data_IF_404961507699
#
_entry.id   IF_404961507699
#
_cell.length_a   1.000
_cell.length_b   1.000
_cell.length_c   1.000
_cell.angle_alpha   90.00
_cell.angle_beta   90.00
_cell.angle_gamma   90.00
#
_symmetry.space_group_name_H-M   'P 1'
#
loop_
_entity.id
_entity.type
_entity.pdbx_description
1 polymer ?
#
# COMPACT_ATOMS: atom_id res chain seq x y z
N UNK A 1 17.88 3.63 9.91
CA UNK A 1 17.74 2.82 10.42
C UNK A 1 18.74 1.94 10.87
N UNK A 2 19.08 1.34 9.59
CA UNK A 2 20.42 0.63 9.99
C UNK A 2 21.88 1.57 10.66
N UNK A 3 21.95 1.30 11.48
CA UNK A 3 22.64 1.71 12.24
C UNK A 3 24.23 1.71 11.82
N UNK A 4 25.22 0.74 11.48
CA UNK A 4 26.48 0.87 10.96
C UNK A 4 26.21 -0.01 9.53
N UNK A 5 27.59 0.01 9.43
CA UNK A 5 27.74 -0.45 7.27
C UNK A 5 27.60 -1.93 7.44
N UNK A 6 28.51 -2.83 9.00
CA UNK A 6 27.76 -4.38 8.87
C UNK A 6 26.57 -4.65 8.40
N UNK A 7 25.47 -3.87 9.11
CA UNK A 7 24.39 -3.88 9.03
C UNK A 7 23.58 -3.79 7.55
N UNK A 8 24.38 -2.64 7.44
CA UNK A 8 24.02 -1.79 5.50
C UNK A 8 24.08 -2.99 4.63
N UNK A 9 25.09 -3.81 4.75
CA UNK A 9 26.05 -4.87 3.73
C UNK A 9 24.72 -6.25 3.72
N UNK A 10 24.84 -6.80 5.18
CA UNK A 10 23.44 -7.72 5.74
C UNK A 10 22.77 -7.29 4.85
N UNK A 11 21.86 -6.50 5.07
CA UNK A 11 20.27 -6.30 4.70
C UNK A 11 19.41 -5.15 3.71
N UNK A 12 20.72 -4.58 3.57
CA UNK A 12 20.56 -3.66 2.36
C UNK A 12 21.35 -3.89 1.26
N UNK A 13 22.64 -4.27 1.11
CA UNK A 13 23.00 -4.10 0.18
C UNK A 13 22.45 -5.23 -1.21
N UNK A 14 22.24 -6.39 -0.93
CA UNK A 14 21.26 -7.47 -1.08
C UNK A 14 20.27 -6.82 -1.66
N UNK A 15 19.74 -6.57 -1.42
CA UNK A 15 18.38 -6.11 -1.91
C UNK A 15 18.59 -4.75 -2.96
N UNK A 16 19.50 -3.85 -2.80
CA UNK A 16 19.86 -2.62 -3.67
C UNK A 16 20.68 -3.67 -4.98
N UNK A 17 21.45 -4.84 -4.69
CA UNK A 17 21.74 -5.51 -5.68
C UNK A 17 21.15 -6.66 -6.39
N UNK A 18 20.09 -6.41 -6.29
CA UNK A 18 18.59 -6.95 -6.69
C UNK A 18 18.70 -8.52 -6.87
N UNK A 19 19.76 -8.86 -5.70
CA UNK A 19 19.92 -10.33 -5.36
C UNK A 19 18.63 -11.02 -4.35
N UNK A 20 18.19 -10.06 -3.81
CA UNK A 20 17.47 -10.77 -2.31
C UNK A 20 15.62 -9.61 -2.50
N UNK A 21 14.91 -10.04 -2.38
CA UNK A 21 13.87 -9.28 -2.02
C UNK A 21 13.35 -9.00 -0.41
N UNK A 22 12.55 -8.44 0.06
CA UNK A 22 12.05 -7.82 1.43
C UNK A 22 10.71 -8.11 1.70
N UNK A 23 10.22 -8.35 2.72
CA UNK A 23 8.98 -8.01 2.89
C UNK A 23 8.68 -7.59 4.04
N UNK A 24 7.05 -6.34 4.19
CA UNK A 24 7.28 -5.67 5.32
C UNK A 24 6.07 -6.60 6.46
N UNK A 25 6.36 -7.20 7.46
CA UNK A 25 5.42 -8.45 8.31
C UNK A 25 4.78 -7.53 9.49
N UNK A 26 3.18 -6.70 9.09
CA UNK A 26 2.67 -5.95 9.68
C UNK A 26 1.36 -6.47 10.26
N UNK A 27 0.42 -6.86 9.03
CA UNK A 27 -0.33 -7.09 9.16
C UNK A 27 -1.17 -8.07 9.90
N UNK A 28 -2.19 -8.32 10.70
CA UNK A 28 -2.16 -9.70 11.26
C UNK A 28 -4.18 -10.39 10.76
N UNK A 29 -4.56 -11.16 10.56
CA UNK A 29 -5.61 -11.87 10.58
C UNK A 29 -6.53 -11.58 11.77
N UNK A 30 -7.64 -11.31 11.79
CA UNK A 30 -8.91 -11.24 12.77
C UNK A 30 -8.75 -12.68 13.54
N UNK A 31 -8.55 -12.29 15.18
CA UNK A 31 -9.04 -10.80 15.75
C UNK A 31 -7.96 -9.63 16.43
N UNK A 32 -7.24 -10.40 15.13
CA UNK A 32 -5.55 -9.13 15.53
C UNK A 32 -5.71 -7.78 14.67
N UNK A 33 -4.42 -7.14 14.31
CA UNK A 33 -4.10 -6.03 13.70
C UNK A 33 -4.59 -5.55 12.20
N UNK A 34 -5.42 -4.96 11.59
CA UNK A 34 -5.70 -4.16 10.63
C UNK A 34 -5.18 -2.73 10.21
N UNK A 35 -6.16 -2.06 10.77
CA UNK A 35 -5.70 -0.55 10.21
C UNK A 35 -5.62 0.63 11.77
N UNK A 36 -5.42 -0.23 12.95
CA UNK A 36 -5.12 -0.33 14.18
C UNK A 36 -4.42 -1.02 15.09
N UNK A 37 -2.58 -1.24 14.39
CA UNK A 37 -1.65 -1.64 15.02
C UNK A 37 -1.07 -1.51 16.49
N UNK A 38 -1.62 -0.28 16.89
CA UNK A 38 -0.78 -0.08 18.09
C UNK A 38 -1.77 -1.01 19.32
N UNK A 39 -3.27 -0.45 19.00
CA UNK A 39 -4.41 -1.10 19.93
C UNK A 39 -4.14 -2.75 19.65
N UNK A 40 -4.51 -3.12 18.45
CA UNK A 40 -4.96 -4.47 18.39
C UNK A 40 -4.00 -5.58 17.82
N UNK A 41 -2.54 -5.30 17.55
CA UNK A 41 -1.70 -6.36 17.64
C UNK A 41 -1.07 -7.41 18.28
N UNK A 42 -1.61 -8.54 17.77
CA UNK A 42 -1.64 -9.60 18.78
C UNK A 42 -0.30 -10.74 18.85
N UNK A 43 0.47 -10.47 18.03
CA UNK A 43 2.27 -11.04 18.12
C UNK A 43 2.48 -10.57 18.77
N UNK A 44 3.30 -11.42 19.48
CA UNK A 44 4.21 -10.63 20.29
C UNK A 44 5.78 -11.34 20.72
N UNK A 45 6.68 -10.38 20.69
CA UNK A 45 8.19 -10.62 20.63
C UNK A 45 8.68 -10.35 22.62
N UNK A 46 9.04 -11.35 22.81
CA UNK A 46 9.13 -11.90 24.33
C UNK A 46 10.83 -11.35 24.23
N UNK A 47 11.47 -10.74 25.22
CA UNK A 47 12.74 -10.35 25.36
C UNK A 47 13.45 -11.54 25.97
N UNK A 48 14.07 -12.85 25.83
CA UNK A 48 14.93 -13.85 26.62
C UNK A 48 16.64 -13.19 26.43
N UNK A 49 17.03 -12.83 27.42
CA UNK A 49 18.43 -12.51 27.52
C UNK A 49 18.81 -11.21 25.65
N UNK A 50 19.83 -12.03 25.35
CA UNK A 50 20.02 -11.31 24.08
C UNK A 50 19.15 -11.91 22.77
N UNK A 51 18.12 -12.13 23.07
CA UNK A 51 17.01 -12.18 21.63
C UNK A 51 15.64 -12.14 21.98
N UNK A 52 15.02 -12.43 21.03
CA UNK A 52 13.45 -11.44 21.07
C UNK A 52 12.57 -13.00 20.78
N UNK A 53 11.84 -13.60 21.47
CA UNK A 53 11.50 -15.17 20.64
C UNK A 53 9.69 -14.53 20.55
N UNK A 54 9.45 -14.62 19.22
CA UNK A 54 8.39 -14.45 18.68
C UNK A 54 7.29 -15.68 18.46
N UNK A 55 6.23 -14.92 18.59
CA UNK A 55 5.00 -15.76 18.75
C UNK A 55 3.49 -15.05 17.70
N UNK A 56 2.79 -15.49 16.58
CA UNK A 56 1.59 -15.16 16.27
C UNK A 56 1.57 -15.22 15.19
N UNK A 57 0.25 -14.52 14.37
CA UNK A 57 0.25 -14.58 13.54
C UNK A 57 0.07 -13.77 12.65
N UNK A 58 0.55 -13.81 10.99
CA UNK A 58 0.40 -11.99 10.52
C UNK A 58 0.08 -12.91 9.07
N UNK A 59 -0.46 -12.06 8.09
CA UNK A 59 -1.39 -12.01 6.92
C UNK A 59 -1.10 -10.70 5.68
N UNK A 60 -2.04 -10.93 5.03
CA UNK A 60 -1.38 -10.38 3.41
C UNK A 60 -0.24 -9.62 3.35
N UNK A 61 1.13 -10.53 4.06
CA UNK A 61 2.36 -10.49 3.43
C UNK A 61 2.61 -10.33 2.24
N UNK A 62 3.00 -9.03 1.38
CA UNK A 62 3.03 -9.19 0.19
C UNK A 62 4.37 -9.86 -0.68
N UNK A 63 4.70 -10.75 -0.91
CA UNK A 63 6.05 -11.07 -1.42
C UNK A 63 6.79 -12.06 -0.62
N UNK A 64 6.10 -12.30 0.46
CA UNK A 64 6.92 -13.10 1.30
C UNK A 64 7.37 -14.60 1.47
N UNK A 65 7.18 -15.22 -0.11
CA UNK A 65 6.77 -16.25 -0.51
C UNK A 65 8.60 -16.18 -1.56
N UNK A 66 8.83 -15.14 -1.92
CA UNK A 66 9.82 -14.95 -2.48
C UNK A 66 11.22 -14.47 -1.68
N UNK A 67 10.54 -13.53 -0.58
CA UNK A 67 11.38 -12.74 0.31
C UNK A 67 12.26 -13.85 0.50
N UNK A 68 13.85 -12.91 1.40
CA UNK A 68 14.21 -13.28 1.83
C UNK A 68 14.82 -12.10 3.50
N UNK A 69 14.82 -11.47 3.14
CA UNK A 69 14.40 -10.56 4.67
C UNK A 69 13.71 -10.24 4.65
N UNK A 70 13.00 -10.03 5.97
CA UNK A 70 11.85 -9.64 6.59
C UNK A 70 11.60 -8.48 7.27
N UNK A 71 11.09 -7.34 7.93
CA UNK A 71 10.95 -6.54 8.72
C UNK A 71 9.45 -6.92 9.20
N UNK A 72 9.46 -7.32 10.71
CA UNK A 72 8.84 -7.98 11.34
C UNK A 72 8.21 -6.76 12.25
N UNK A 73 6.86 -6.51 12.49
CA UNK A 73 6.31 -5.50 13.54
C UNK A 73 5.35 -6.38 14.44
N UNK A 74 6.48 -6.39 15.81
CA UNK A 74 5.29 -7.32 16.96
C UNK A 74 5.04 -6.31 18.03
N UNK A 75 4.58 -6.75 19.14
CA UNK A 75 4.54 -5.85 20.35
C UNK A 75 5.42 -6.78 21.63
N UNK A 76 5.92 -5.48 21.78
CA UNK A 76 7.06 -5.94 23.48
C UNK A 76 6.40 -5.34 24.36
N UNK A 77 5.67 -4.99 24.29
CA UNK A 77 5.12 -4.17 25.54
C UNK A 77 3.27 -3.81 25.26
N UNK A 78 2.65 -3.80 26.40
CA UNK A 78 1.25 -2.99 26.59
C UNK A 78 0.73 -2.01 26.61
N UNK A 79 2.23 -1.08 26.10
CA UNK A 79 1.74 0.17 26.27
C UNK A 79 1.09 0.77 24.22
N UNK A 80 -0.02 1.34 24.48
CA UNK A 80 -0.63 1.47 23.39
C UNK A 80 -0.15 2.44 22.21
N UNK A 81 1.20 3.46 22.58
CA UNK A 81 1.92 4.68 22.29
C UNK A 81 3.16 3.74 21.46
N UNK A 82 3.63 3.04 22.56
CA UNK A 82 5.33 2.14 22.36
C UNK A 82 5.47 0.97 22.55
N UNK A 83 4.46 -0.23 22.36
CA UNK A 83 4.49 -1.33 22.78
C UNK A 83 5.03 -1.80 21.48
N UNK A 84 5.10 -1.70 20.08
CA UNK A 84 5.36 -2.30 19.36
C UNK A 84 6.81 -2.04 18.70
N UNK A 85 7.79 -3.20 18.62
CA UNK A 85 8.90 -2.68 18.09
C UNK A 85 8.93 -3.56 16.83
N UNK A 86 10.14 -2.89 15.93
CA UNK A 86 10.38 -3.78 15.04
C UNK A 86 11.47 -4.78 14.27
N UNK A 87 12.00 -5.34 13.90
CA UNK A 87 12.74 -6.66 14.03
C UNK A 87 13.43 -6.98 12.48
N UNK A 88 14.52 -7.48 12.26
CA UNK A 88 15.06 -7.88 11.13
C UNK A 88 14.99 -8.98 10.91
N UNK A 89 14.80 -10.18 10.35
CA UNK A 89 14.93 -11.22 10.29
C UNK A 89 14.87 -12.32 8.90
N UNK A 90 15.92 -13.43 9.11
CA UNK A 90 16.02 -13.84 7.63
C UNK A 90 15.26 -15.19 7.61
N UNK A 91 14.88 -15.73 6.05
CA UNK A 91 14.20 -16.54 5.54
C UNK A 91 14.24 -18.15 6.61
N UNK A 92 16.25 -18.75 6.62
CA UNK A 92 16.66 -19.65 6.99
C UNK A 92 16.41 -19.27 8.21
N UNK A 93 16.17 -18.87 9.10
CA UNK A 93 15.55 -19.02 10.66
C UNK A 93 14.59 -19.43 11.00
N UNK A 94 14.92 -20.32 11.94
CA UNK A 94 13.87 -21.90 12.34
C UNK A 94 12.57 -21.16 13.20
N UNK A 95 11.70 -21.23 13.37
CA UNK A 95 10.68 -20.30 14.32
C UNK A 95 9.64 -20.18 13.48
N UNK A 96 9.37 -20.04 12.23
CA UNK A 96 8.32 -19.91 11.61
C UNK A 96 7.90 -20.37 9.99
N UNK A 97 6.89 -19.88 9.86
CA UNK A 97 6.43 -20.91 8.57
C UNK A 97 5.44 -20.12 7.46
N UNK A 98 5.37 -20.23 6.65
CA UNK A 98 4.78 -19.68 5.15
C UNK A 98 3.34 -20.97 5.22
N UNK A 99 2.12 -20.22 5.53
CA UNK A 99 0.95 -21.20 5.91
C UNK A 99 0.30 -20.90 4.51
N UNK A 100 0.40 -20.30 3.73
CA UNK A 100 -0.30 -20.21 2.61
C UNK A 100 -0.16 -18.96 1.88
N UNK A 101 -0.60 -18.73 0.21
CA UNK A 101 -0.75 -17.44 -0.11
C UNK A 101 -2.38 -17.26 -0.18
N UNK A 102 -2.94 -16.21 0.44
CA UNK A 102 -4.27 -15.46 0.53
C UNK A 102 -5.02 -15.35 -1.03
N UNK A 103 -6.05 -16.25 -1.33
CA UNK A 103 -6.62 -15.79 -2.30
C UNK A 103 -7.31 -14.31 -2.35
N UNK A 104 -7.40 -14.24 -3.61
CA UNK A 104 -7.90 -12.76 -3.51
C UNK A 104 -8.29 -12.27 -4.91
N UNK A 105 -9.81 -11.40 -4.58
CA UNK A 105 -10.60 -10.98 -5.97
C UNK A 105 -9.33 -10.36 -7.12
N UNK A 106 -8.37 -9.80 -6.46
CA UNK A 106 -7.54 -9.35 -7.69
C UNK A 106 -5.99 -10.13 -8.17
N UNK A 107 -5.90 -10.02 -9.63
CA UNK A 107 -5.35 -10.76 -10.06
C UNK A 107 -4.18 -11.23 -9.18
N UNK A 108 -3.49 -12.83 -10.14
CA UNK A 108 -2.14 -13.22 -8.89
C UNK A 108 -1.50 -12.39 -9.71
N UNK A 109 -0.07 -11.27 -8.70
CA UNK A 109 0.99 -10.74 -8.79
C UNK A 109 2.01 -11.57 -8.35
N UNK A 110 3.42 -11.49 -8.97
CA UNK A 110 4.30 -12.46 -8.48
C UNK A 110 4.43 -11.18 -6.83
N UNK A 111 4.68 -12.24 -5.92
CA UNK A 111 4.95 -12.08 -4.84
C UNK A 111 3.44 -11.00 -4.16
N UNK A 112 2.51 -12.33 -4.20
CA UNK A 112 1.32 -11.89 -3.68
C UNK A 112 1.05 -12.27 -1.88
N UNK A 113 -0.31 -11.71 -1.92
CA UNK A 113 -0.55 -12.05 -0.43
C UNK A 113 -0.45 -13.16 0.45
N UNK A 114 0.67 -13.54 1.22
CA UNK A 114 0.85 -14.43 1.98
C UNK A 114 0.26 -14.67 3.43
N UNK A 115 -0.15 -15.58 3.92
CA UNK A 115 -0.28 -15.64 5.57
C UNK A 115 0.93 -16.37 5.76
N UNK A 116 1.27 -15.64 7.21
CA UNK A 116 2.49 -16.65 8.06
C UNK A 116 2.15 -16.72 9.71
N UNK A 117 3.12 -17.85 10.02
CA UNK A 117 3.03 -18.03 11.52
C UNK A 117 4.31 -18.22 11.74
N UNK A 118 4.16 -17.64 12.98
CA UNK A 118 5.30 -17.39 14.12
C UNK A 118 5.29 -18.78 15.49
N UNK A 119 5.83 -19.68 15.56
CA UNK A 119 5.89 -20.43 16.94
C UNK A 119 7.65 -20.49 17.10
N UNK A 120 7.76 -19.48 18.29
CA UNK A 120 9.32 -19.50 18.64
C UNK A 120 10.41 -18.88 17.81
N UNK A 121 10.00 -17.96 17.07
CA UNK A 121 10.89 -17.53 16.14
C UNK A 121 12.17 -16.97 16.72
N UNK A 122 13.47 -17.03 16.99
CA UNK A 122 14.48 -16.84 17.52
C UNK A 122 15.12 -14.98 16.52
N UNK A 123 14.96 -14.04 17.36
CA UNK A 123 15.21 -13.02 16.94
C UNK A 123 16.38 -12.15 17.97
N UNK A 124 18.40 -12.26 17.38
CA UNK A 124 18.89 -11.20 17.99
C UNK A 124 18.67 -10.11 18.54
N UNK A 125 18.86 -9.42 19.43
CA UNK A 125 18.99 -8.46 20.48
C UNK A 125 19.08 -7.26 18.88
N UNK A 126 20.45 -7.46 18.33
CA UNK A 126 20.77 -6.54 17.45
C UNK A 126 20.17 -6.46 16.20
N UNK A 127 19.18 -7.32 15.86
CA UNK A 127 18.72 -7.22 14.53
C UNK A 127 16.93 -6.39 14.77
N UNK A 128 16.81 -5.51 16.14
CA UNK A 128 16.03 -4.68 16.54
C UNK A 128 16.46 -3.72 15.60
N UNK A 129 15.43 -3.04 15.35
CA UNK A 129 15.57 -1.45 14.70
C UNK A 129 14.68 -0.84 15.14
N UNK A 130 15.25 0.59 15.17
CA UNK A 130 15.46 1.62 16.52
C UNK A 130 15.66 1.03 17.76
N UNK A 131 14.60 1.93 18.51
CA UNK A 131 14.54 1.45 20.31
C UNK A 131 13.71 1.00 20.38
N UNK A 132 13.38 0.10 21.33
CA UNK A 132 11.99 -0.62 21.78
C UNK A 132 11.54 0.12 22.00
N UNK A 133 9.72 -0.30 20.99
CA UNK A 133 8.56 0.66 21.47
C UNK A 133 8.95 1.77 20.26
N UNK A 134 9.75 1.40 18.69
CA UNK A 134 9.28 2.43 17.82
C UNK A 134 9.00 2.09 16.74
N UNK A 135 8.30 1.18 16.45
CA UNK A 135 7.96 -0.04 15.95
C UNK A 135 6.65 0.53 14.99
N UNK A 136 6.18 1.37 15.38
CA UNK A 136 4.87 2.09 14.93
C UNK A 136 5.76 3.55 14.30
N UNK A 137 6.39 4.03 15.07
CA UNK A 137 7.48 5.10 14.55
C UNK A 137 7.94 4.86 13.09
N UNK A 138 8.85 3.37 13.55
CA UNK A 138 9.38 2.88 11.57
C UNK A 138 8.41 2.59 10.69
N UNK A 139 6.99 2.37 11.37
CA UNK A 139 5.77 2.11 10.11
C UNK A 139 5.42 3.04 9.53
N UNK A 140 5.63 4.42 10.38
CA UNK A 140 4.83 5.71 9.58
C UNK A 140 6.07 6.30 8.66
N UNK A 141 7.10 6.09 9.41
CA UNK A 141 8.10 6.29 8.55
C UNK A 141 8.46 5.51 6.97
N UNK A 142 8.04 4.74 6.33
CA UNK A 142 7.76 3.70 5.58
C UNK A 142 6.41 4.04 5.04
N UNK A 143 5.66 4.35 5.62
CA UNK A 143 4.36 4.14 4.96
C UNK A 143 4.05 5.55 4.03
N UNK A 144 4.35 6.63 4.54
CA UNK A 144 4.43 8.02 3.84
C UNK A 144 4.84 7.99 2.43
N UNK A 145 6.33 7.13 2.19
CA UNK A 145 6.49 7.04 0.54
C UNK A 145 5.72 6.22 -0.03
N UNK A 146 5.30 5.70 0.69
CA UNK A 146 4.60 3.87 -0.01
C UNK A 146 3.55 4.07 -0.28
N UNK A 147 2.89 4.75 0.67
CA UNK A 147 1.12 5.61 0.29
C UNK A 147 1.69 6.69 -1.22
N UNK A 148 2.45 7.45 -1.25
CA UNK A 148 2.62 8.04 -2.25
C UNK A 148 3.02 7.72 -3.85
N UNK A 149 4.07 6.20 -3.97
CA UNK A 149 4.64 5.47 -4.95
C UNK A 149 2.86 4.61 -5.26
N UNK A 150 2.23 4.51 -4.17
CA UNK A 150 0.86 3.90 -4.60
C UNK A 150 -0.21 4.72 -5.54
N UNK A 151 -0.19 6.09 -5.11
CA UNK A 151 -0.97 7.04 -6.19
C UNK A 151 -0.07 6.94 -7.31
N UNK A 152 0.73 7.64 -7.34
CA UNK A 152 1.56 7.31 -8.79
C UNK A 152 1.24 5.99 -9.83
N UNK A 153 1.63 4.63 -9.34
CA UNK A 153 1.15 3.77 -9.99
C UNK A 153 -0.30 3.68 -10.42
N UNK A 154 -1.19 3.52 -9.09
CA UNK A 154 -2.87 3.83 -9.74
C UNK A 154 -3.28 4.90 -10.95
N UNK A 155 -2.24 6.07 -10.43
CA UNK A 155 -2.59 7.28 -11.56
C UNK A 155 -2.14 6.74 -13.28
N UNK A 156 -1.28 5.99 -13.09
CA UNK A 156 -0.75 5.19 -14.15
C UNK A 156 -1.57 4.30 -15.12
N UNK A 157 -2.39 3.15 -14.18
CA UNK A 157 -3.23 2.54 -14.65
C UNK A 157 -4.56 2.85 -14.93
N UNK A 158 -4.90 4.03 -14.20
CA UNK A 158 -6.39 4.98 -14.60
C UNK A 158 -6.41 5.81 -16.12
N UNK A 159 -4.49 6.54 -16.22
CA UNK A 159 -3.98 6.56 -17.46
C UNK A 159 -4.28 5.92 -18.53
N UNK A 160 -3.56 4.52 -18.32
CA UNK A 160 -3.93 3.64 -19.35
C UNK A 160 -4.68 2.28 -20.04
N UNK A 161 -6.47 2.80 -18.53
CA UNK A 161 -7.91 2.47 -18.44
C UNK A 161 -8.30 3.90 -19.70
N UNK A 162 -7.98 4.95 -19.48
CA UNK A 162 -8.67 6.13 -20.62
C UNK A 162 -8.01 6.44 -21.95
N UNK A 163 -6.83 5.76 -22.06
CA UNK A 163 -6.10 5.52 -23.37
C UNK A 163 -6.95 4.21 -24.23
N UNK A 164 -7.00 3.27 -23.34
CA UNK A 164 -7.79 1.99 -23.85
C UNK A 164 -9.25 2.45 -24.40
N UNK A 165 -9.83 3.34 -23.75
CA UNK A 165 -11.47 3.58 -23.83
C UNK A 165 -10.99 4.09 -25.13
N UNK A 166 -10.23 5.56 -25.08
CA UNK A 166 -10.23 6.33 -25.84
C UNK A 166 -9.85 6.02 -27.55
N UNK A 167 -8.87 5.08 -27.58
CA UNK A 167 -8.51 4.02 -29.12
C UNK A 167 -9.81 3.56 -29.11
N UNK A 168 -10.54 2.81 -28.63
CA UNK A 168 -11.81 1.87 -29.18
C UNK A 168 -13.12 2.83 -29.05
N UNK A 169 -13.66 3.74 -28.32
CA UNK A 169 -14.57 4.87 -28.99
C UNK A 169 -14.48 5.52 -30.53
N UNK A 170 -12.99 5.94 -31.06
CA UNK A 170 -12.90 6.15 -32.01
C UNK A 170 -13.09 5.31 -32.91
N UNK A 171 -12.65 4.02 -32.93
CA UNK A 171 -12.60 2.83 -33.91
C UNK A 171 -14.78 2.38 -34.01
N UNK A 172 -14.64 1.85 -32.65
CA UNK A 172 -16.17 1.37 -32.75
C UNK A 172 -17.56 2.68 -33.62
N UNK A 173 -18.19 1.81 -34.36
CA UNK A 173 -19.41 2.32 -34.54
C UNK A 173 -20.80 1.65 -34.32
N UNK A 174 -21.69 2.32 -33.58
CA UNK A 174 -22.93 2.49 -33.39
C UNK A 174 -23.65 3.33 -33.46
N UNK A 175 -25.56 3.00 -33.89
CA UNK A 175 -26.09 4.16 -33.66
C UNK A 175 -25.68 5.06 -35.28
N UNK A 176 -25.17 4.88 -36.26
CA UNK A 176 -24.68 5.54 -37.42
C UNK A 176 -23.46 6.64 -37.59
N UNK A 177 -22.80 6.12 -36.11
CA UNK A 177 -21.30 7.10 -35.97
C UNK A 177 -20.89 6.30 -35.09
N UNK A 178 -19.21 6.94 -35.21
CA UNK A 178 -18.28 6.70 -33.90
C UNK A 178 -19.18 6.52 -32.48
N UNK A 179 -18.33 5.70 -31.32
CA UNK A 179 -18.98 6.21 -30.06
C UNK A 179 -18.24 7.32 -29.63
N UNK A 180 -17.19 8.25 -30.07
CA UNK A 180 -16.49 8.97 -29.97
C UNK A 180 -17.65 10.10 -29.90
N UNK A 181 -18.47 10.46 -31.05
CA UNK A 181 -19.43 11.01 -31.80
C UNK A 181 -20.35 11.51 -30.61
N UNK A 182 -20.97 10.36 -29.85
CA UNK A 182 -21.67 10.34 -28.99
C UNK A 182 -21.71 11.39 -27.49
N UNK A 183 -22.23 12.46 -26.83
CA UNK A 183 -22.52 13.27 -26.09
C UNK A 183 -21.80 12.61 -24.43
N UNK A 184 -22.60 11.33 -24.86
CA UNK A 184 -22.09 10.62 -23.32
C UNK A 184 -21.19 9.93 -23.07
N UNK A 185 -20.59 9.51 -24.37
CA UNK A 185 -19.40 9.03 -23.90
C UNK A 185 -18.32 9.77 -23.95
N UNK A 186 -18.24 11.27 -24.62
CA UNK A 186 -17.61 12.25 -24.63
C UNK A 186 -17.54 13.18 -23.06
N UNK A 187 -18.56 13.09 -22.18
CA UNK A 187 -18.36 13.45 -20.87
C UNK A 187 -17.99 12.40 -19.98
N UNK A 188 -18.12 10.78 -20.37
CA UNK A 188 -17.83 10.36 -19.76
C UNK A 188 -15.63 9.99 -19.91
N UNK A 189 -15.42 10.38 -20.72
CA UNK A 189 -14.03 10.70 -20.97
C UNK A 189 -13.34 11.79 -20.33
N UNK A 190 -14.08 12.86 -20.51
CA UNK A 190 -14.06 14.38 -19.80
C UNK A 190 -14.07 14.38 -18.20
N UNK A 191 -14.64 13.73 -17.39
CA UNK A 191 -14.93 13.57 -16.26
C UNK A 191 -13.80 12.53 -16.15
N UNK A 192 -13.06 11.35 -16.68
CA UNK A 192 -12.49 10.45 -15.97
C UNK A 192 -10.70 11.20 -15.99
N UNK A 193 -10.40 12.15 -16.93
CA UNK A 193 -9.42 12.90 -17.42
C UNK A 193 -9.57 14.27 -16.78
N UNK A 194 -10.31 14.88 -16.12
CA UNK A 194 -10.52 15.66 -15.06
C UNK A 194 -9.84 14.84 -13.94
N UNK A 195 -10.31 14.22 -13.26
CA UNK A 195 -10.27 13.43 -12.27
C UNK A 195 -8.70 12.72 -12.05
N UNK A 196 -7.93 11.90 -13.05
CA UNK A 196 -6.78 12.08 -13.42
C UNK A 196 -6.05 13.15 -13.07
N UNK A 197 -6.50 14.16 -13.61
CA UNK A 197 -5.53 15.79 -13.65
C UNK A 197 -5.59 15.88 -11.92
N UNK A 198 -6.64 16.03 -11.59
CA UNK A 198 -6.73 16.13 -9.89
C UNK A 198 -5.73 14.93 -9.47
N UNK A 199 -5.85 14.36 -9.28
CA UNK A 199 -5.42 12.72 -8.85
C UNK A 199 -3.89 13.53 -8.75
N UNK A 200 -3.43 13.67 -10.13
CA UNK A 200 -1.80 13.99 -10.31
C UNK A 200 -1.37 15.10 -9.71
N UNK A 201 -1.72 16.54 -9.61
CA UNK A 201 -2.04 17.58 -8.71
C UNK A 201 -1.68 17.27 -7.08
N UNK A 202 -2.99 16.21 -6.65
CA UNK A 202 -2.25 16.25 -5.34
C UNK A 202 -1.62 15.03 -5.14
N UNK A 203 -1.62 14.36 -5.73
CA UNK A 203 0.05 13.40 -5.85
C UNK A 203 1.09 14.37 -5.49
N UNK A 204 1.51 15.35 -7.20
CA UNK A 204 2.58 16.04 -6.73
C UNK A 204 2.84 17.45 -5.83
N UNK A 205 1.61 17.58 -4.95
CA UNK A 205 1.93 18.73 -4.31
C UNK A 205 2.42 17.56 -2.83
N UNK A 206 1.79 16.51 -2.65
CA UNK A 206 2.18 15.96 -1.31
C UNK A 206 3.47 15.33 -1.69
N UNK A 207 4.33 15.11 -3.04
CA UNK A 207 6.08 15.08 -3.54
C UNK A 207 6.79 15.95 -2.94
N UNK A 208 5.88 17.59 -3.18
CA UNK A 208 6.72 18.82 -2.99
C UNK A 208 6.89 18.71 -2.09
N UNK A 209 6.01 18.74 -0.74
CA UNK A 209 5.33 18.89 0.81
C UNK A 209 7.03 18.23 1.12
N UNK A 210 6.98 17.06 0.68
CA UNK A 210 7.98 16.13 1.14
C UNK A 210 9.95 16.81 1.10
N UNK A 211 10.14 16.86 -0.45
CA UNK A 211 10.85 17.32 -0.86
C UNK A 211 11.11 19.01 0.13
N UNK A 212 9.83 19.26 0.59
CA UNK A 212 10.40 20.53 1.35
C UNK A 212 10.58 20.10 3.20
N UNK A 213 10.82 18.95 3.44
CA UNK A 213 11.45 18.98 4.52
C UNK A 213 9.99 18.12 5.70
N UNK A 214 8.49 18.65 4.67
CA UNK A 214 6.80 18.37 6.13
C UNK A 214 7.29 17.30 5.99
N UNK A 215 6.20 16.82 6.94
CA UNK A 215 5.66 15.16 7.35
C UNK A 215 4.81 14.66 5.89
N UNK A 216 4.05 15.88 5.29
CA UNK A 216 2.81 15.54 4.36
C UNK A 216 1.44 14.49 4.51
N UNK A 217 1.54 14.47 5.58
CA UNK A 217 0.71 13.28 6.05
C UNK A 217 -0.94 13.74 5.44
N UNK A 218 -1.48 15.36 5.58
CA UNK A 218 -2.30 15.61 4.96
C UNK A 218 -2.56 15.26 3.77
N UNK A 219 -1.93 16.00 2.64
CA UNK A 219 -1.43 15.82 1.86
C UNK A 219 -1.60 14.28 0.89
N UNK A 220 -0.95 13.54 1.55
CA UNK A 220 -0.54 12.15 1.34
C UNK A 220 -2.08 11.63 1.06
N UNK A 221 -2.65 11.94 2.68
CA UNK A 221 -4.03 11.33 2.86
C UNK A 221 -4.89 11.70 1.80
N UNK A 222 -5.05 12.92 1.58
CA UNK A 222 -6.15 13.68 0.33
C UNK A 222 -5.69 12.92 -1.17
N UNK A 223 -4.66 12.78 -1.36
CA UNK A 223 -3.83 11.95 -2.65
C UNK A 223 -4.37 10.51 -2.84
N UNK A 224 -4.02 10.18 -1.47
CA UNK A 224 -4.47 8.38 -1.55
C UNK A 224 -6.11 8.49 -1.65
N UNK A 225 -6.67 9.39 -1.06
CA UNK A 225 -8.43 8.84 -1.33
C UNK A 225 -8.79 9.13 -2.59
N UNK A 226 -8.26 10.06 -2.91
CA UNK A 226 -9.12 10.54 -4.35
C UNK A 226 -8.38 9.50 -5.67
N UNK A 227 -7.02 9.29 -5.80
CA UNK A 227 -6.74 8.46 -6.53
C UNK A 227 -7.29 7.09 -6.82
N UNK A 228 -7.29 6.28 -5.21
CA UNK A 228 -7.99 4.94 -4.94
C UNK A 228 -9.37 5.07 -5.51
N UNK A 229 -10.45 6.21 -5.63
CA UNK A 229 -11.35 6.35 -6.71
C UNK A 229 -10.95 6.52 -7.65
N UNK A 230 -10.23 7.72 -7.83
CA UNK A 230 -10.19 7.65 -9.52
C UNK A 230 -9.70 6.54 -10.09
N UNK A 231 -9.05 5.58 -9.97
CA UNK A 231 -8.47 4.39 -10.59
C UNK A 231 -9.52 3.55 -10.39
N UNK A 232 -10.40 3.24 -9.66
CA UNK A 232 -12.08 2.45 -9.62
C UNK A 232 -12.96 2.99 -10.78
N UNK A 233 -13.01 3.76 -10.43
CA UNK A 233 -14.13 4.36 -11.38
C UNK A 233 -13.83 4.74 -12.93
N UNK A 234 -12.16 5.04 -13.57
CA UNK A 234 -11.55 5.04 -14.61
C UNK A 234 -11.77 3.50 -15.38
N UNK A 235 -11.33 2.42 -14.19
CA UNK A 235 -11.04 0.87 -14.81
C UNK A 235 -12.95 0.79 -14.95
N UNK A 236 -13.98 1.02 -14.34
CA UNK A 236 -14.93 0.70 -14.25
C UNK A 236 -15.78 1.47 -15.89
N UNK A 237 -15.37 2.82 -16.16
CA UNK A 237 -15.61 3.18 -16.64
C UNK A 237 -14.78 3.09 -18.44
N UNK A 238 -14.08 2.48 -18.01
CA UNK A 238 -13.21 2.03 -19.80
C UNK A 238 -14.13 0.88 -19.91
N UNK A 239 -14.32 -0.21 -19.00
CA UNK A 239 -14.83 -1.07 -19.43
C UNK A 239 -16.23 -1.08 -20.32
N UNK A 240 -16.74 -0.58 -19.48
CA UNK A 240 -18.40 0.35 -20.24
C UNK A 240 -18.19 1.22 -21.05
N UNK A 241 -17.67 1.41 -21.19
CA UNK A 241 -16.98 2.31 -22.71
C UNK A 241 -16.71 1.05 -23.88
N UNK A 242 -16.07 0.23 -23.40
CA UNK A 242 -15.29 -0.56 -24.34
C UNK A 242 -16.20 -2.00 -24.64
N UNK A 243 -17.93 -1.85 -23.45
CA UNK A 243 -18.37 -3.07 -24.04
C UNK A 243 -17.46 -4.31 -23.78
N UNK A 244 -18.25 -5.71 -24.46
CA UNK A 244 -17.88 -6.92 -24.22
C UNK A 244 -16.66 -7.29 -24.08
N UNK A 245 -15.60 -6.45 -25.17
CA UNK A 245 -14.00 -6.20 -25.64
C UNK A 245 -13.56 -6.25 -23.96
N UNK A 246 -13.84 -4.84 -23.32
CA UNK A 246 -13.40 -4.49 -22.01
C UNK A 246 -13.51 -5.37 -20.46
N UNK A 247 -14.67 -6.23 -20.82
CA UNK A 247 -15.08 -7.76 -20.21
C UNK A 247 -14.18 -8.69 -20.27
N UNK A 248 -13.71 -8.73 -21.66
CA UNK A 248 -13.04 -10.18 -22.02
C UNK A 248 -11.67 -10.09 -21.16
N UNK A 249 -11.03 -10.89 -21.51
CA UNK A 249 -9.67 -10.91 -21.57
C UNK A 249 -8.53 -10.69 -22.44
N UNK A 250 -9.07 -10.14 -23.51
CA UNK A 250 -8.81 -9.62 -24.80
C UNK A 250 -8.44 -8.18 -24.46
N UNK A 251 -8.19 -7.34 -23.46
CA UNK A 251 -7.45 -6.22 -22.70
C UNK A 251 -7.33 -6.37 -21.28
N UNK A 252 -6.17 -5.86 -21.18
CA UNK A 252 -5.84 -5.56 -19.71
C UNK A 252 -7.19 -5.13 -18.46
N UNK A 253 -8.39 -4.25 -19.60
CA UNK A 253 -8.88 -3.73 -18.33
C UNK A 253 -9.79 -4.48 -17.36
N UNK A 254 -9.78 -5.95 -17.80
CA UNK A 254 -10.85 -6.75 -16.75
C UNK A 254 -9.99 -6.79 -15.44
N UNK A 255 -8.17 -7.05 -15.38
CA UNK A 255 -7.19 -7.42 -14.68
C UNK A 255 -7.18 -5.98 -14.41
N UNK A 256 -6.97 -4.88 -14.22
CA UNK A 256 -7.07 -3.50 -13.74
C UNK A 256 -8.52 -3.30 -12.85
N UNK A 257 -9.50 -3.57 -13.44
CA UNK A 257 -10.59 -3.63 -12.76
C UNK A 257 -10.97 -4.55 -10.73
N UNK A 258 -10.26 -5.61 -11.11
CA UNK A 258 -10.07 -6.42 -9.95
C UNK A 258 -8.76 -5.90 -9.13
N UNK A 259 -7.77 -5.81 -9.61
CA UNK A 259 -7.01 -4.90 -8.96
C UNK A 259 -7.01 -4.04 -8.35
N UNK A 260 -7.78 -2.93 -8.89
CA UNK A 260 -8.23 -2.05 -8.39
C UNK A 260 -9.09 -1.46 -7.31
N UNK A 261 -9.25 -2.67 -6.63
CA UNK A 261 -10.62 -2.92 -5.36
C UNK A 261 -9.85 -2.39 -4.55
N UNK A 262 -8.39 -3.11 -4.39
CA UNK A 262 -7.55 -3.22 -3.46
C UNK A 262 -7.19 -1.58 -2.96
N UNK A 263 -7.18 -0.68 -3.76
CA UNK A 263 -6.86 0.40 -3.56
C UNK A 263 -7.31 1.64 -2.49
N UNK A 264 -8.54 0.92 -1.92
CA UNK A 264 -9.39 1.71 -1.03
C UNK A 264 -8.46 1.04 -0.04
N UNK A 265 -8.23 -0.39 0.31
CA UNK A 265 -8.27 -0.92 1.33
C UNK A 265 -6.66 -1.22 1.98
N UNK A 266 -5.59 -0.76 0.91
CA UNK A 266 -4.21 -1.19 1.17
C UNK A 266 -3.36 -0.10 1.96
N UNK A 267 -2.24 0.12 2.92
CA UNK A 267 -1.96 0.96 3.46
C UNK A 267 -2.70 2.03 4.01
N UNK A 268 -3.38 1.60 4.74
CA UNK A 268 -4.63 2.39 5.36
C UNK A 268 -5.84 2.86 4.55
N UNK A 269 -7.31 1.93 5.24
CA UNK A 269 -8.25 2.18 4.27
C UNK A 269 -8.93 3.67 3.84
N UNK A 270 -9.60 3.68 2.53
CA UNK A 270 -9.81 5.22 2.41
C UNK A 270 -10.78 5.59 3.93
N UNK A 271 -11.55 5.25 4.57
CA UNK A 271 -12.06 5.60 5.82
C UNK A 271 -10.94 6.39 6.94
N UNK A 272 -9.75 5.58 7.15
CA UNK A 272 -8.57 5.95 7.98
C UNK A 272 -8.33 7.44 7.82
N UNK A 273 -7.83 7.62 6.29
CA UNK A 273 -7.67 8.43 5.60
C UNK A 273 -8.33 9.61 6.37
N UNK A 274 -9.75 9.78 5.87
CA UNK A 274 -10.49 10.83 5.98
C UNK A 274 -10.09 10.96 7.58
N UNK A 275 -10.23 10.06 8.37
CA UNK A 275 -10.04 10.28 9.29
C UNK A 275 -9.14 11.20 9.53
N UNK A 276 -7.89 10.66 9.08
CA UNK A 276 -6.65 11.55 9.10
C UNK A 276 -6.95 13.20 9.06
N UNK A 277 -7.91 13.52 7.97
CA UNK A 277 -7.79 14.60 7.13
C UNK A 277 -9.43 15.46 8.41
N UNK A 278 -10.11 14.85 8.96
CA UNK A 278 -11.38 15.24 9.85
C UNK A 278 -10.26 15.90 11.28
N UNK A 279 -9.67 15.44 11.56
CA UNK A 279 -9.04 15.25 12.58
C UNK A 279 -7.96 16.76 12.61
N UNK A 280 -7.25 16.67 11.11
CA UNK A 280 -6.22 17.71 10.82
C UNK A 280 -7.02 18.80 11.04
N UNK A 281 -8.32 19.39 10.01
CA UNK A 281 -9.33 20.02 10.30
C UNK A 281 -9.49 21.01 11.43
N UNK A 282 -9.98 19.67 12.34
CA UNK A 282 -10.48 20.11 13.50
C UNK A 282 -9.14 20.85 14.58
N UNK A 283 -8.42 20.66 14.42
CA UNK A 283 -7.15 21.15 14.88
C UNK A 283 -6.26 22.13 14.24
N UNK A 284 -6.65 22.35 13.07
CA UNK A 284 -5.84 23.63 12.60
C UNK A 284 -6.82 24.79 12.27
N UNK A 285 -8.23 24.41 12.24
CA UNK A 285 -9.24 25.35 11.64
C UNK A 285 -9.06 25.66 10.34
N UNK A 286 -8.82 27.12 10.31
CA UNK A 286 -8.97 27.68 8.63
C UNK A 286 -7.72 27.51 8.29
N UNK A 287 -6.10 27.39 9.32
CA UNK A 287 -4.82 27.50 8.71
C UNK A 287 -4.78 26.14 7.64
N UNK A 288 -6.25 24.96 8.04
CA UNK A 288 -6.06 24.07 7.22
C UNK A 288 -5.78 24.22 5.73
N UNK A 289 -6.31 25.19 5.34
CA UNK A 289 -5.91 25.55 3.89
C UNK A 289 -4.55 26.57 3.63
N UNK A 290 -3.74 27.09 4.29
CA UNK A 290 -2.92 27.66 4.22
C UNK A 290 -1.95 26.79 3.46
N UNK A 291 -1.60 26.51 2.32
CA UNK A 291 -0.76 25.93 1.74
C UNK A 291 0.96 26.88 1.03
N UNK A 292 1.65 26.26 2.20
CA UNK A 292 2.94 27.24 1.97
C UNK A 292 3.78 26.71 3.26
#
# INVERSE_FOLDING_TARGET
>A
VLRTEAEKDRWLQPIIDGKVRSSFVMTEPHPGSGSDPGGMMLTRAEKRGEKYIVHGRKWFISGADGASHFILVARTSDDPRRGLSAFLFHRDQPGWRLLRRVPTMGPEELGGACELDFDGLEIPQENRLMEEGDGLRLTQIRLGPARLTHCMRWLGLAKRCLEIAHDYVRERKAFGTTLAEHESVQIMLGDIAAEIAKGRLLTMHAAWTLDQGGKAQTEVSMAKIHVAEVLNRAADTAIQLCGARGYSTDTVLEWIYRYARCAKLVDGASEVHKMVLARAYAKQGNDFWHWG
#
